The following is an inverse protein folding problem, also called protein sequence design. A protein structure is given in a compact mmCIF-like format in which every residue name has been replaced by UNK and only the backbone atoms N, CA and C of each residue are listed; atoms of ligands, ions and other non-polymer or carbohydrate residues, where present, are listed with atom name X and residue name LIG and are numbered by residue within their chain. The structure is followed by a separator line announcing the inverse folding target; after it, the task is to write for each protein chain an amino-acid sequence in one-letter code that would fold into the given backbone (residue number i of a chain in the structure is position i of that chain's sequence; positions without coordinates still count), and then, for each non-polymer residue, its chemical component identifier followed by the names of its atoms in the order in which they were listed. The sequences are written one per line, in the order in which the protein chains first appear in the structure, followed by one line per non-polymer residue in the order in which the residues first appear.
data_IF_781636191421
#
_entry.id   IF_781636191421
#
_cell.length_a   1.000
_cell.length_b   1.000
_cell.length_c   1.000
_cell.angle_alpha   90.00
_cell.angle_beta   90.00
_cell.angle_gamma   90.00
#
_symmetry.space_group_name_H-M   'P 1'
#
loop_
_entity.id
_entity.type
_entity.pdbx_description
1 polymer ?
#
# COMPACT_ATOMS: atom_id res chain seq x y z
N UNK A 1 3.58 9.78 14.60
CA UNK A 1 3.12 9.08 15.22
C UNK A 1 3.55 9.93 16.31
N UNK A 2 2.96 9.90 17.29
CA UNK A 2 3.23 10.22 18.58
C UNK A 2 4.08 8.95 19.58
N UNK A 3 4.85 9.38 20.31
CA UNK A 3 6.07 8.33 20.89
C UNK A 3 4.79 7.30 21.85
N UNK A 4 4.05 7.46 22.37
CA UNK A 4 3.45 6.47 22.97
C UNK A 4 1.45 7.23 22.50
N UNK A 5 1.49 6.87 21.48
CA UNK A 5 0.28 7.05 20.82
C UNK A 5 -1.19 6.02 21.81
N UNK A 6 -2.34 6.82 21.55
CA UNK A 6 -3.41 6.33 22.45
C UNK A 6 -4.10 4.59 21.47
N UNK A 7 -4.38 3.95 22.50
CA UNK A 7 -4.29 2.64 21.88
C UNK A 7 -5.72 2.13 21.78
N UNK A 8 -6.30 1.65 20.85
CA UNK A 8 -7.98 1.47 20.62
C UNK A 8 -8.13 0.02 21.82
N UNK A 9 -9.42 0.77 22.07
CA UNK A 9 -10.28 -0.30 22.98
C UNK A 9 -10.29 -1.65 22.12
N UNK A 10 -10.20 -2.89 22.71
CA UNK A 10 -9.54 -4.30 21.86
C UNK A 10 -8.72 -4.30 20.63
N UNK A 11 -7.54 -3.69 20.79
CA UNK A 11 -6.36 -3.70 20.46
C UNK A 11 -5.83 -4.86 20.45
N UNK A 12 -5.74 -5.90 21.41
CA UNK A 12 -5.62 -7.32 21.46
C UNK A 12 -6.32 -8.18 20.87
N UNK A 13 -7.64 -8.27 20.98
CA UNK A 13 -8.54 -8.80 20.18
C UNK A 13 -8.39 -8.62 18.61
N UNK A 14 -8.05 -7.37 17.72
CA UNK A 14 -8.28 -7.40 16.80
C UNK A 14 -6.63 -7.42 16.27
N UNK A 15 -5.60 -7.33 16.68
CA UNK A 15 -4.09 -8.10 16.64
C UNK A 15 -4.54 -9.95 16.51
N UNK A 16 -5.12 -10.12 17.58
CA UNK A 16 -5.26 -11.61 17.61
C UNK A 16 -5.87 -12.35 16.29
N UNK A 17 -7.22 -11.75 16.00
CA UNK A 17 -7.62 -11.90 14.59
C UNK A 17 -7.25 -11.99 13.73
N UNK A 18 -6.78 -10.64 13.40
CA UNK A 18 -5.57 -10.51 11.90
C UNK A 18 -4.96 -11.35 11.91
N UNK A 19 -4.35 -11.92 13.32
CA UNK A 19 -3.24 -12.84 12.98
C UNK A 19 -3.29 -14.17 12.84
N UNK A 20 -4.63 -14.68 13.06
CA UNK A 20 -5.01 -15.80 13.01
C UNK A 20 -5.59 -16.17 12.06
N UNK A 21 -5.84 -15.23 11.29
CA UNK A 21 -6.17 -15.14 9.19
C UNK A 21 -4.72 -15.42 8.60
N UNK A 22 -3.92 -15.38 9.30
CA UNK A 22 -2.40 -15.58 8.58
C UNK A 22 -1.46 -15.35 8.69
N UNK A 23 -0.25 -15.31 8.75
CA UNK A 23 0.95 -14.58 9.12
C UNK A 23 1.11 -13.41 8.64
N UNK A 24 1.77 -12.55 9.33
CA UNK A 24 2.70 -10.81 8.63
C UNK A 24 2.91 -11.83 7.55
N UNK A 25 2.74 -11.38 5.96
CA UNK A 25 2.93 -12.00 5.08
C UNK A 25 4.22 -11.94 4.43
N UNK A 26 5.28 -12.42 4.16
CA UNK A 26 6.43 -11.48 3.09
C UNK A 26 6.02 -11.01 2.14
N UNK A 27 6.40 -9.86 1.56
CA UNK A 27 6.22 -8.95 0.45
C UNK A 27 7.16 -10.03 -0.91
N UNK A 28 6.70 -10.41 -2.33
CA UNK A 28 7.15 -10.65 -3.05
C UNK A 28 7.86 -9.96 -4.71
N UNK A 29 9.44 -9.47 -4.97
CA UNK A 29 9.74 -8.83 -5.95
C UNK A 29 9.80 -10.23 -7.03
N UNK A 30 9.58 -9.41 -8.39
CA UNK A 30 9.86 -10.16 -9.66
C UNK A 30 8.67 -11.18 -10.03
N UNK A 31 7.11 -10.22 -10.00
CA UNK A 31 5.87 -10.65 -10.20
C UNK A 31 5.43 -9.47 -11.25
N UNK A 32 6.25 -8.58 -11.47
CA UNK A 32 6.00 -7.36 -13.00
C UNK A 32 4.94 -8.55 -14.10
N UNK A 33 3.94 -7.73 -14.08
CA UNK A 33 3.42 -8.62 -15.51
C UNK A 33 2.97 -9.48 -15.95
N UNK A 34 2.66 -10.29 -14.34
CA UNK A 34 2.01 -11.38 -13.99
C UNK A 34 0.53 -11.30 -13.43
N UNK A 35 0.04 -12.71 -13.20
CA UNK A 35 -1.21 -12.27 -12.71
C UNK A 35 -1.32 -12.48 -11.12
N UNK A 36 -0.12 -11.94 -10.21
CA UNK A 36 0.42 -12.32 -9.45
C UNK A 36 0.95 -10.79 -8.89
N UNK A 37 1.02 -9.70 -9.78
CA UNK A 37 1.06 -8.35 -9.27
C UNK A 37 -0.17 -7.88 -9.23
N UNK A 38 -0.31 -7.82 -7.94
CA UNK A 38 -1.08 -6.89 -6.92
C UNK A 38 -0.47 -5.47 -6.65
N UNK A 39 0.64 -5.15 -6.48
CA UNK A 39 1.59 -3.96 -6.09
C UNK A 39 1.13 -3.08 -6.63
N UNK A 40 1.46 -1.83 -6.72
CA UNK A 40 1.26 -0.14 -6.89
C UNK A 40 2.58 0.24 -8.30
N UNK A 41 2.22 0.31 -9.61
CA UNK A 41 3.09 0.41 -10.54
C UNK A 41 2.88 2.21 -9.97
N UNK A 42 3.72 2.84 -10.08
CA UNK A 42 3.95 4.54 -10.22
C UNK A 42 4.89 5.43 -10.99
N UNK A 43 4.07 5.62 -12.37
CA UNK A 43 4.37 6.50 -13.08
C UNK A 43 4.74 7.54 -13.50
N UNK A 44 5.56 8.35 -13.67
CA UNK A 44 5.80 9.81 -13.64
C UNK A 44 5.97 10.53 -15.16
N UNK A 45 4.76 11.23 -15.12
CA UNK A 45 4.27 11.61 -16.63
C UNK A 45 4.91 12.98 -16.94
N UNK A 46 5.59 12.75 -18.24
CA UNK A 46 5.93 14.03 -18.73
C UNK A 46 5.32 15.03 -19.68
N UNK A 47 5.48 16.68 -20.46
CA UNK A 47 4.57 17.01 -21.07
C UNK A 47 4.44 17.10 -22.59
N UNK A 48 5.67 16.14 -22.80
CA UNK A 48 5.38 14.69 -24.18
C UNK A 48 4.65 13.80 -24.04
N UNK A 49 4.27 13.42 -23.26
CA UNK A 49 3.10 12.05 -22.99
C UNK A 49 2.20 12.25 -24.06
N UNK A 50 1.90 11.27 -24.65
CA UNK A 50 0.77 10.99 -24.91
C UNK A 50 -0.56 11.04 -23.82
N UNK A 51 -1.49 12.01 -24.64
CA UNK A 51 -2.91 12.04 -23.90
C UNK A 51 -4.03 10.99 -24.15
N UNK A 52 -4.28 10.84 -22.83
CA UNK A 52 -5.79 9.58 -22.79
C UNK A 52 -6.88 10.72 -22.44
N UNK A 53 -7.70 10.27 -22.43
CA UNK A 53 -9.25 10.69 -21.77
C UNK A 53 -9.38 9.61 -21.24
N UNK A 54 -10.17 9.81 -19.64
CA UNK A 54 -10.36 8.56 -18.43
C UNK A 54 -11.63 8.41 -19.53
N UNK A 55 -12.01 7.13 -19.36
CA UNK A 55 -13.88 6.58 -19.05
C UNK A 55 -13.93 5.58 -18.28
N UNK A 56 -14.50 5.69 -17.34
CA UNK A 56 -14.80 4.58 -16.04
C UNK A 56 -15.95 4.07 -16.56
N UNK A 57 -15.93 2.55 -16.24
CA UNK A 57 -17.17 1.82 -16.85
C UNK A 57 -18.21 1.67 -15.50
N UNK A 58 -17.80 1.54 -14.24
CA UNK A 58 -18.52 1.13 -13.15
C UNK A 58 -19.72 2.30 -12.87
N UNK A 59 -21.01 1.83 -12.22
CA UNK A 59 -21.97 2.55 -12.10
C UNK A 59 -22.32 3.01 -10.56
N UNK A 60 -20.80 3.70 -10.01
CA UNK A 60 -21.44 3.61 -8.84
C UNK A 60 -21.39 5.29 -8.05
N UNK A 61 -21.92 5.84 -9.25
CA UNK A 61 -21.46 7.31 -9.30
C UNK A 61 -20.74 8.61 -10.40
N UNK A 62 -20.61 9.47 -10.22
CA UNK A 62 -19.83 10.27 -11.09
C UNK A 62 -18.25 9.76 -10.23
N UNK A 63 -18.21 9.25 -11.85
CA UNK A 63 -16.13 8.78 -11.30
C UNK A 63 -15.51 9.81 -11.50
N UNK A 64 -14.47 10.74 -10.29
CA UNK A 64 -13.57 11.81 -10.39
C UNK A 64 -12.69 12.33 -11.18
N UNK A 65 -12.37 10.99 -11.84
CA UNK A 65 -11.84 11.56 -13.18
C UNK A 65 -12.40 11.35 -15.18
N UNK A 66 -13.49 10.94 -14.82
CA UNK A 66 -14.43 11.04 -15.95
C UNK A 66 -13.49 12.41 -16.80
N UNK A 67 -13.89 11.70 -17.93
CA UNK A 67 -13.78 12.47 -19.29
C UNK A 67 -12.08 13.53 -19.03
N UNK A 68 -11.69 13.21 -18.44
CA UNK A 68 -10.28 14.02 -17.67
C UNK A 68 -9.11 13.58 -18.78
N UNK A 69 -8.07 14.97 -19.71
CA UNK A 69 -7.49 14.26 -19.90
C UNK A 69 -6.08 14.15 -19.28
N UNK A 70 -5.06 13.06 -19.13
CA UNK A 70 -4.42 12.57 -18.53
C UNK A 70 -3.16 12.39 -19.51
N UNK A 71 -1.86 12.90 -19.09
CA UNK A 71 -0.63 12.21 -20.20
C UNK A 71 0.04 11.16 -18.97
N UNK A 72 0.12 10.21 -19.74
CA UNK A 72 0.95 8.75 -19.03
C UNK A 72 1.57 8.74 -20.01
N UNK A 73 3.00 7.86 -19.49
CA UNK A 73 4.04 7.37 -20.66
C UNK A 73 3.43 6.59 -21.43
N UNK A 74 4.00 6.59 -22.75
CA UNK A 74 3.52 5.68 -23.75
C UNK A 74 3.71 4.08 -23.52
N UNK A 75 4.78 3.62 -22.46
CA UNK A 75 5.22 2.38 -22.48
C UNK A 75 4.79 2.10 -20.81
N UNK A 76 3.73 2.76 -19.69
CA UNK A 76 3.28 2.57 -19.03
C UNK A 76 2.32 1.47 -19.01
N UNK A 77 2.27 0.64 -18.11
CA UNK A 77 1.13 -0.18 -18.44
C UNK A 77 0.40 -0.67 -16.65
N UNK A 78 -0.60 -1.26 -17.05
CA UNK A 78 -1.31 -1.45 -15.33
C UNK A 78 -0.52 -2.70 -14.83
N UNK A 79 -0.80 -2.80 -13.63
CA UNK A 79 -0.47 -4.28 -12.61
C UNK A 79 -1.05 -5.60 -13.62
N UNK A 80 -0.28 -6.89 -13.78
CA UNK A 80 -1.02 -7.87 -14.30
C UNK A 80 -2.04 -8.68 -13.37
N UNK A 81 -2.02 -8.28 -12.21
CA UNK A 81 -3.24 -8.53 -11.32
C UNK A 81 -4.51 -8.46 -12.15
N UNK A 82 -5.71 -8.96 -11.70
CA UNK A 82 -7.03 -8.50 -11.81
C UNK A 82 -7.24 -7.37 -11.74
N UNK A 83 -6.83 -6.47 -10.23
CA UNK A 83 -6.89 -5.42 -9.60
C UNK A 83 -6.56 -3.87 -10.88
N UNK A 84 -5.19 -4.56 -12.00
CA UNK A 84 -4.81 -3.34 -12.71
C UNK A 84 -4.99 -2.21 -12.54
N UNK A 85 -4.25 -2.07 -11.66
CA UNK A 85 -3.97 -0.59 -11.00
C UNK A 85 -2.83 0.41 -11.67
N UNK A 86 -2.94 1.15 -11.90
CA UNK A 86 -2.32 2.37 -12.51
C UNK A 86 -1.84 3.43 -11.86
N UNK A 87 -0.65 4.03 -11.48
CA UNK A 87 -0.74 5.42 -10.64
C UNK A 87 -0.02 6.19 -11.97
N UNK A 88 -0.47 7.49 -11.78
CA UNK A 88 0.24 8.95 -12.71
C UNK A 88 0.55 9.67 -12.10
N UNK A 89 1.67 10.34 -11.66
CA UNK A 89 2.39 11.15 -11.00
C UNK A 89 2.59 12.44 -12.00
N UNK A 90 2.16 13.59 -11.98
CA UNK A 90 2.31 14.83 -12.51
C UNK A 90 2.77 15.95 -11.69
N UNK A 91 3.91 16.30 -12.50
CA UNK A 91 4.72 17.02 -11.87
C UNK A 91 3.91 18.33 -12.10
N UNK A 92 3.82 18.40 -13.10
CA UNK A 92 3.54 19.68 -13.92
C UNK A 92 2.40 19.91 -13.70
N UNK A 93 1.13 19.00 -13.29
CA UNK A 93 0.03 19.15 -13.21
C UNK A 93 -0.42 19.87 -11.65
N UNK A 94 0.68 19.15 -10.76
CA UNK A 94 0.63 18.72 -9.19
C UNK A 94 -0.37 17.66 -8.60
N UNK A 95 -0.57 16.69 -9.41
CA UNK A 95 -1.73 15.43 -9.18
C UNK A 95 -0.77 13.89 -9.84
N UNK A 96 -1.32 13.47 -8.64
CA UNK A 96 -1.29 11.89 -8.46
C UNK A 96 -3.06 11.02 -9.06
N UNK A 97 -2.60 10.40 -10.72
CA UNK A 97 -3.93 9.82 -10.59
C UNK A 97 -3.59 8.48 -10.40
N UNK A 98 -5.04 8.19 -10.20
CA UNK A 98 -4.92 6.90 -9.72
C UNK A 98 -6.04 6.09 -10.42
N UNK A 99 -5.74 4.74 -10.72
CA UNK A 99 -6.90 4.22 -11.37
C UNK A 99 -7.08 2.78 -11.44
N UNK A 100 -8.12 2.10 -10.58
CA UNK A 100 -8.82 0.27 -10.33
C UNK A 100 -9.29 0.00 -11.92
N UNK A 101 -8.84 -1.38 -12.17
CA UNK A 101 -9.08 -2.05 -12.94
C UNK A 101 -8.82 -1.22 -14.65
N UNK A 102 -7.57 -0.89 -14.72
CA UNK A 102 -7.43 -0.37 -16.57
C UNK A 102 -7.79 -1.70 -17.61
N UNK A 103 -8.55 -1.58 -18.27
CA UNK A 103 -9.15 -2.51 -18.94
C UNK A 103 -8.87 -1.88 -20.20
N UNK A 104 -8.40 -0.52 -20.69
CA UNK A 104 -7.81 -0.88 -22.17
C UNK A 104 -6.83 0.64 -21.71
N UNK A 105 -5.65 0.78 -22.18
CA UNK A 105 -4.58 1.57 -22.74
C UNK A 105 -4.06 1.78 -24.02
N UNK A 106 -4.64 2.69 -25.11
CA UNK A 106 -4.29 2.13 -26.49
C UNK A 106 -3.10 2.66 -26.88
N UNK A 107 -2.50 2.47 -27.19
CA UNK A 107 -0.81 2.94 -28.07
C UNK A 107 -0.90 4.72 -28.70
N UNK A 108 -0.12 5.47 -27.93
CA UNK A 108 -0.74 6.71 -28.70
C UNK A 108 -1.26 8.05 -27.86
N UNK A 109 -1.78 7.47 -27.33
CA UNK A 109 -2.88 7.87 -26.52
C UNK A 109 -4.58 7.39 -27.09
N UNK A 110 -5.58 8.09 -27.05
CA UNK A 110 -7.20 8.22 -26.75
C UNK A 110 -7.78 7.80 -25.67
N UNK A 111 -8.82 6.54 -25.90
CA UNK A 111 -9.80 6.61 -24.48
C UNK A 111 -8.68 5.79 -23.81
N UNK A 112 -8.50 6.46 -22.58
CA UNK A 112 -8.27 4.98 -20.97
C UNK A 112 -9.65 4.63 -20.81
N UNK A 113 -9.42 3.06 -20.40
CA UNK A 113 -10.89 2.66 -20.24
C UNK A 113 -10.03 1.99 -18.78
N UNK A 114 -11.38 2.68 -17.74
CA UNK A 114 -10.42 1.88 -15.93
C UNK A 114 -12.05 1.16 -15.62
N UNK A 115 -12.07 0.72 -14.77
CA UNK A 115 -13.60 0.62 -13.75
C UNK A 115 -13.64 1.91 -12.63
N UNK A 116 -13.08 2.45 -12.38
CA UNK A 116 -13.28 3.29 -11.37
C UNK A 116 -11.56 4.00 -11.15
N UNK A 117 -11.55 5.31 -10.66
CA UNK A 117 -9.88 6.07 -10.18
C UNK A 117 -10.23 7.49 -10.09
N UNK A 118 -9.16 8.58 -9.47
CA UNK A 118 -9.43 9.37 -8.86
C UNK A 118 -8.33 10.33 -8.74
N UNK A 119 -7.70 11.73 -8.37
CA UNK A 119 -6.85 12.13 -8.18
C UNK A 119 -7.06 12.54 -6.58
N UNK A 120 -5.37 12.70 -6.16
CA UNK A 120 -4.96 13.47 -4.71
C UNK A 120 -3.59 14.25 -5.45
N UNK A 121 -3.66 15.75 -4.45
CA UNK A 121 -2.77 16.47 -5.22
C UNK A 121 -1.07 15.74 -4.35
N UNK A 122 -0.14 15.93 -5.39
CA UNK A 122 1.12 15.43 -4.99
C UNK A 122 1.70 15.86 -3.87
N UNK A 123 0.99 17.06 -3.43
CA UNK A 123 1.43 17.77 -1.97
C UNK A 123 0.31 17.58 -0.88
N UNK A 124 -0.38 16.65 -1.26
CA UNK A 124 -2.05 16.86 -0.50
C UNK A 124 -1.86 15.68 0.75
N UNK A 125 -2.72 15.12 1.31
CA UNK A 125 -2.49 14.13 2.26
C UNK A 125 -2.84 12.55 1.53
N UNK A 126 -2.71 12.78 0.43
CA UNK A 126 -2.70 11.08 -0.30
C UNK A 126 -4.14 10.65 -0.17
N UNK A 127 -5.35 11.40 -0.06
CA UNK A 127 -6.90 10.64 -0.02
C UNK A 127 -7.82 11.10 -1.31
N UNK A 128 -9.03 9.90 -1.59
CA UNK A 128 -9.57 10.52 -2.31
C UNK A 128 -9.02 10.13 -3.52
N UNK A 129 -8.27 9.26 -3.47
CA UNK A 129 -7.96 9.10 -5.03
C UNK A 129 -8.52 7.64 -5.78
N UNK A 130 -9.81 7.34 -5.43
CA UNK A 130 -10.47 6.44 -5.90
C UNK A 130 -10.06 4.95 -6.17
N UNK A 131 -8.84 4.68 -6.45
CA UNK A 131 -8.14 3.35 -7.08
C UNK A 131 -8.17 2.26 -6.15
N UNK A 132 -8.07 2.23 -4.49
CA UNK A 132 -7.71 1.21 -3.49
C UNK A 132 -9.22 1.28 -2.79
N UNK A 133 -10.01 0.63 -1.81
CA UNK A 133 -10.51 0.32 -1.20
C UNK A 133 -11.01 1.08 -0.09
N UNK A 134 -9.50 1.72 0.26
CA UNK A 134 -9.46 2.96 1.40
C UNK A 134 -9.52 4.24 0.74
N UNK A 135 -9.58 4.39 -0.15
CA UNK A 135 -9.08 5.74 -1.20
C UNK A 135 -8.46 6.52 -1.17
N UNK A 136 -7.15 5.76 -0.10
CA UNK A 136 -5.67 6.00 -0.73
C UNK A 136 -4.90 5.96 -2.31
N UNK A 137 -4.23 6.85 -2.22
CA UNK A 137 -3.08 7.43 -3.69
C UNK A 137 -2.31 5.97 -3.75
N UNK A 138 -2.10 5.67 -4.66
CA UNK A 138 -1.63 4.45 -4.53
C UNK A 138 -0.04 4.37 -4.70
N UNK A 139 0.41 5.74 -4.46
CA UNK A 139 1.69 6.13 -3.85
C UNK A 139 1.57 6.30 -2.09
N UNK A 140 0.70 6.55 -1.59
CA UNK A 140 0.63 6.09 -0.11
C UNK A 140 1.29 5.04 0.44
N UNK A 141 2.46 5.23 1.44
CA UNK A 141 2.73 4.03 2.21
C UNK A 141 3.82 2.77 1.26
N UNK A 142 3.65 3.01 0.32
CA UNK A 142 4.09 1.82 -0.82
C UNK A 142 5.81 2.13 -0.02
N UNK A 143 6.10 0.74 -0.38
CA UNK A 143 7.88 0.38 0.15
C UNK A 143 8.70 0.76 -1.06
N UNK A 144 9.83 0.88 -1.38
CA UNK A 144 10.44 1.20 -2.67
C UNK A 144 11.75 0.50 -2.53
N UNK A 145 12.24 0.14 -3.70
CA UNK A 145 13.79 -0.56 -3.05
C UNK A 145 14.84 0.49 -3.19
N UNK A 146 14.55 1.64 -3.59
CA UNK A 146 15.59 3.13 -3.21
C UNK A 146 15.62 3.07 -1.15
N UNK A 147 14.16 2.90 -0.90
CA UNK A 147 14.38 3.31 0.75
C UNK A 147 14.88 2.24 1.59
N UNK A 148 14.41 0.89 1.14
CA UNK A 148 15.38 -0.27 1.37
C UNK A 148 16.80 -0.28 1.56
N UNK A 149 17.57 0.48 0.16
CA UNK A 149 19.13 0.39 0.01
C UNK A 149 19.67 2.04 0.94
N UNK A 150 18.65 3.02 1.32
CA UNK A 150 19.15 3.88 1.86
C UNK A 150 19.25 3.51 3.69
N UNK A 151 18.40 2.40 3.40
CA UNK A 151 17.97 2.14 5.20
C UNK A 151 16.95 3.11 5.91
N UNK A 152 16.23 3.88 5.06
CA UNK A 152 15.24 4.38 5.70
C UNK A 152 14.13 4.64 5.06
N UNK A 153 12.74 4.33 5.36
CA UNK A 153 11.48 5.00 5.32
C UNK A 153 10.81 6.06 5.94
N UNK A 154 10.55 6.81 5.91
CA UNK A 154 10.37 8.10 6.26
C UNK A 154 8.66 8.48 6.24
N UNK A 155 7.66 7.42 5.96
CA UNK A 155 6.24 7.46 5.71
C UNK A 155 5.88 6.43 6.64
N UNK A 156 4.50 6.62 6.84
CA UNK A 156 3.59 5.56 6.76
C UNK A 156 3.43 4.44 6.08
N UNK A 157 3.55 2.77 6.24
CA UNK A 157 3.13 2.08 5.52
C UNK A 157 1.88 2.11 4.74
N UNK A 158 2.13 1.21 3.75
CA UNK A 158 0.27 0.81 3.72
C UNK A 158 0.26 -0.93 3.63
N UNK A 159 -0.63 -1.33 4.08
CA UNK A 159 -0.96 -2.49 4.31
C UNK A 159 -2.06 -2.99 3.94
N UNK A 160 -2.70 -4.36 2.99
CA UNK A 160 -3.35 -5.43 3.00
C UNK A 160 -4.07 -6.48 4.32
N UNK A 161 -4.85 -6.84 4.39
CA UNK A 161 -5.64 -7.89 5.48
C UNK A 161 -6.61 -8.35 4.76
N UNK A 162 -6.72 -9.14 5.47
CA UNK A 162 -7.90 -10.98 4.95
C UNK A 162 -8.75 -10.17 4.36
N UNK A 163 -9.79 -9.43 5.44
CA UNK A 163 -11.00 -8.86 5.59
C UNK A 163 -11.20 -7.99 6.76
N UNK A 164 -12.48 -7.10 6.37
CA UNK A 164 -12.56 -6.14 7.55
C UNK A 164 -13.74 -6.56 8.24
N UNK A 165 -13.57 -5.68 9.35
CA UNK A 165 -15.28 -4.93 10.18
C UNK A 165 -16.14 -4.59 8.86
N UNK A 166 -17.49 -4.56 8.74
CA UNK A 166 -18.52 -3.62 8.15
C UNK A 166 -18.38 -2.13 9.32
N UNK A 167 -17.17 -1.82 9.15
CA UNK A 167 -16.89 -0.59 9.89
C UNK A 167 -15.85 0.10 9.00
N UNK A 168 -15.27 1.88 8.92
CA UNK A 168 -13.95 2.14 8.17
C UNK A 168 -13.60 3.47 9.54
N UNK A 169 -12.31 3.73 9.21
CA UNK A 169 -12.02 4.92 10.25
C UNK A 169 -11.02 5.45 9.56
N UNK A 170 -10.96 7.07 9.96
CA UNK A 170 -9.90 7.58 9.11
C UNK A 170 -8.20 7.18 9.15
N UNK A 171 -7.76 7.50 8.07
CA UNK A 171 -8.29 8.13 6.88
C UNK A 171 -8.92 7.77 5.99
N UNK A 172 -9.53 6.30 5.58
CA UNK A 172 -10.24 5.98 4.93
C UNK A 172 -12.02 6.39 4.83
N UNK A 173 -12.37 6.21 3.67
CA UNK A 173 -14.18 6.58 3.88
C UNK A 173 -14.83 5.90 3.38
N UNK A 174 -14.65 4.08 3.13
CA UNK A 174 -15.18 3.09 3.12
C UNK A 174 -14.76 2.68 3.35
N UNK A 175 -16.03 0.91 3.17
CA UNK A 175 -15.89 -0.25 3.75
C UNK A 175 -15.09 -1.27 2.47
N UNK A 176 -14.38 -2.48 2.19
CA UNK A 176 -13.90 -3.47 1.43
C UNK A 176 -14.35 -4.62 1.57
N UNK A 177 -14.01 -5.50 1.18
CA UNK A 177 -14.60 -6.78 1.43
C UNK A 177 -14.65 -7.34 2.91
N UNK A 178 -15.65 -6.93 3.53
CA UNK A 178 -16.31 -7.29 4.77
C UNK A 178 -16.11 -9.03 5.12
N UNK A 179 -15.41 -9.55 6.57
CA UNK A 179 -15.57 -10.72 6.48
C UNK A 179 -16.86 -11.29 7.36
N UNK A 180 -16.73 -12.55 6.94
CA UNK A 180 -17.97 -12.99 6.65
C UNK A 180 -18.85 -13.23 8.85
N UNK A 181 -17.77 -13.36 9.37
CA UNK A 181 -17.84 -12.96 10.63
C UNK A 181 -16.91 -12.02 11.17
N UNK A 182 -17.04 -10.49 11.28
CA UNK A 182 -16.78 -9.01 11.44
C UNK A 182 -16.31 -9.23 12.80
N UNK A 183 -16.92 -9.94 13.81
CA UNK A 183 -16.04 -9.74 14.96
C UNK A 183 -14.68 -9.44 15.44
N UNK A 184 -14.33 -8.20 15.79
CA UNK A 184 -12.58 -7.89 16.33
C UNK A 184 -11.63 -7.80 14.73
N UNK A 185 -12.55 -7.97 13.70
CA UNK A 185 -11.90 -7.52 12.66
C UNK A 185 -11.55 -6.11 12.74
N UNK A 186 -10.00 -5.85 11.60
CA UNK A 186 -9.64 -4.54 11.57
C UNK A 186 -10.72 -3.55 11.06
N UNK A 187 -10.96 -2.50 11.05
CA UNK A 187 -11.57 -1.17 10.45
C UNK A 187 -10.96 -1.32 9.54
N UNK A 188 -11.58 -0.82 7.68
CA UNK A 188 -11.01 -0.06 6.94
C UNK A 188 -10.18 1.18 7.36
N UNK A 189 -9.04 1.42 7.08
CA UNK A 189 -7.79 2.24 7.45
C UNK A 189 -7.38 2.86 9.17
N UNK A 190 -7.53 1.41 9.46
CA UNK A 190 -7.41 1.08 10.98
C UNK A 190 -5.71 1.48 10.65
N UNK A 191 -4.81 2.02 12.05
CA UNK A 191 -3.68 2.21 12.07
C UNK A 191 -2.83 1.40 12.68
N UNK A 192 -2.52 0.50 11.99
CA UNK A 192 -2.05 -0.58 12.87
C UNK A 192 0.09 0.15 13.41
N UNK A 193 0.31 -0.31 14.90
CA UNK A 193 1.51 0.05 15.27
C UNK A 193 2.23 -1.13 16.08
N UNK A 194 3.66 -0.77 15.50
CA UNK A 194 4.52 -1.65 16.41
C UNK A 194 5.17 -1.12 17.20
N UNK A 195 5.07 -1.48 18.45
CA UNK A 195 5.36 -0.74 19.98
C UNK A 195 6.77 -1.45 20.40
N UNK A 196 7.83 -1.32 19.67
CA UNK A 196 9.01 -1.44 19.95
C UNK A 196 9.83 -0.20 19.44
N UNK A 197 11.18 0.20 20.51
CA UNK A 197 11.87 0.98 20.59
C UNK A 197 12.52 0.93 19.54
N UNK A 198 13.70 1.80 19.34
CA UNK A 198 14.58 1.57 17.69
C UNK A 198 16.02 0.55 18.32
N UNK A 199 16.17 1.10 19.81
CA UNK A 199 16.67 -0.40 20.65
C UNK A 199 16.55 -1.77 20.29
N UNK A 200 15.38 -2.20 20.68
CA UNK A 200 15.13 -2.92 20.44
C UNK A 200 14.56 -3.70 18.82
N UNK A 201 14.36 -2.96 18.24
CA UNK A 201 14.43 -3.69 16.16
C UNK A 201 16.23 -3.56 16.03
N UNK A 202 16.82 -2.61 16.77
CA UNK A 202 18.21 -2.90 16.56
C UNK A 202 18.82 -4.12 17.39
N UNK A 203 18.77 -4.74 18.01
CA UNK A 203 18.94 -5.70 18.92
C UNK A 203 18.01 -6.87 18.38
N UNK A 204 17.15 -7.09 17.61
CA UNK A 204 16.60 -8.11 16.48
C UNK A 204 17.95 -9.03 15.77
N UNK A 205 17.99 -9.93 15.81
CA UNK A 205 18.58 -10.99 14.94
C UNK A 205 18.34 -10.75 13.72
N UNK A 206 17.95 -9.65 13.29
CA UNK A 206 17.08 -9.54 11.41
C UNK A 206 18.09 -8.63 10.50
N UNK A 207 18.32 -8.93 9.63
CA UNK A 207 18.71 -8.00 8.46
C UNK A 207 18.15 -6.61 8.31
N UNK A 208 19.18 -5.37 8.10
CA UNK A 208 19.09 -4.50 7.92
C UNK A 208 17.83 -4.10 7.24
N UNK A 209 17.59 -4.63 6.14
CA UNK A 209 16.35 -4.27 5.21
C UNK A 209 15.09 -4.52 6.19
N UNK A 210 14.88 -5.57 6.74
CA UNK A 210 13.37 -5.77 7.81
C UNK A 210 13.48 -4.76 8.84
N UNK A 211 14.67 -4.54 9.63
CA UNK A 211 15.20 -3.23 10.66
C UNK A 211 14.46 -2.05 10.01
N UNK A 212 14.44 -1.78 8.64
CA UNK A 212 14.20 -0.44 8.15
C UNK A 212 12.35 -0.83 8.01
N UNK A 213 11.68 -1.39 7.51
CA UNK A 213 10.53 -1.72 7.75
C UNK A 213 9.66 -1.41 8.96
N UNK A 214 10.72 -2.47 10.30
CA UNK A 214 10.12 -2.56 11.48
C UNK A 214 10.55 -0.46 12.08
N UNK A 215 11.45 0.03 11.85
CA UNK A 215 11.66 1.11 12.16
C UNK A 215 10.47 2.55 11.80
N UNK A 216 10.35 2.17 10.40
CA UNK A 216 9.02 2.60 10.06
C UNK A 216 7.78 2.29 10.88
N UNK A 217 7.54 1.29 10.76
CA UNK A 217 6.36 0.62 11.37
C UNK A 217 6.52 1.63 12.92
N UNK A 218 7.45 1.41 13.73
CA UNK A 218 7.48 1.78 15.09
C UNK A 218 7.48 3.33 14.79
N UNK A 219 7.72 4.06 13.80
CA UNK A 219 7.64 5.84 13.83
C UNK A 219 6.62 6.16 13.26
N UNK A 220 5.98 5.40 12.40
CA UNK A 220 5.04 5.37 11.34
C UNK A 220 3.51 5.10 11.57
N UNK A 221 3.81 4.20 11.66
CA UNK A 221 2.81 2.84 11.86
C UNK A 221 2.44 2.44 10.32
N UNK A 222 1.63 1.53 10.00
CA UNK A 222 0.90 1.26 8.75
C UNK A 222 -0.52 1.14 9.09
N UNK A 223 -1.31 1.43 8.08
CA UNK A 223 -2.71 1.97 7.88
C UNK A 223 -3.41 0.54 6.67
N UNK A 224 -4.35 0.08 7.15
CA UNK A 224 -5.22 -1.27 6.39
C UNK A 224 -5.78 -0.37 5.41
N UNK A 225 -5.33 -0.38 3.98
CA UNK A 225 -5.85 0.53 2.83
C UNK A 225 -6.57 -0.56 2.05
N UNK A 226 -6.39 -2.15 2.09
CA UNK A 226 -7.34 -2.94 1.41
C UNK A 226 -7.55 -4.29 1.97
N UNK A 227 -7.88 -5.08 0.83
CA UNK A 227 -8.42 -6.81 1.65
C UNK A 227 -8.15 -7.67 0.74
N UNK A 228 -7.29 -8.76 0.72
CA UNK A 228 -6.98 -9.55 -0.08
C UNK A 228 -7.09 -11.16 0.32
N UNK A 229 -6.61 -12.05 -0.16
CA UNK A 229 -7.16 -13.48 0.60
C UNK A 229 -6.24 -14.43 1.50
N UNK A 230 -5.89 -14.74 2.41
CA UNK A 230 -5.54 -15.54 3.34
C UNK A 230 -4.05 -14.58 3.97
N UNK A 231 -4.26 -13.91 4.12
CA UNK A 231 -3.24 -13.04 4.83
C UNK A 231 -3.94 -12.22 6.13
N UNK A 232 -2.67 -12.33 6.89
CA UNK A 232 -3.01 -11.59 8.07
C UNK A 232 -2.46 -9.77 7.64
N UNK A 233 -1.62 -9.79 7.53
CA UNK A 233 -0.83 -8.17 7.03
C UNK A 233 -0.32 -8.54 5.81
N UNK A 234 -0.34 -7.81 4.84
CA UNK A 234 1.08 -7.86 3.55
C UNK A 234 1.03 -6.21 3.35
N UNK A 235 2.61 -6.26 3.09
CA UNK A 235 2.50 -4.98 2.98
C UNK A 235 2.92 -4.26 1.26
N UNK A 236 2.37 -3.15 1.11
CA UNK A 236 2.11 -2.88 -0.48
C UNK A 236 3.59 -2.07 -0.48
N UNK A 237 4.14 -2.60 -2.12
CA UNK A 237 5.32 -1.85 -2.29
C UNK A 237 5.47 -1.71 -3.65
N UNK A 238 6.40 -0.83 -4.06
CA UNK A 238 6.51 0.02 -5.21
C UNK A 238 6.54 -1.15 -6.51
N UNK A 239 5.53 -1.77 -7.58
CA UNK A 239 5.70 -2.96 -8.49
C UNK A 239 6.21 -2.59 -9.90
N UNK A 240 6.74 -3.72 -9.95
CA UNK A 240 8.46 -3.91 -10.72
C UNK A 240 7.74 -3.23 -11.77
N UNK A 241 6.63 -3.48 -12.54
CA UNK A 241 5.87 -3.21 -13.60
C UNK A 241 6.39 -1.67 -13.83
N UNK A 242 6.45 -0.69 -12.80
CA UNK A 242 7.01 0.43 -12.73
C UNK A 242 8.15 0.78 -13.55
N UNK A 243 8.97 -0.37 -13.56
CA UNK A 243 10.36 -0.26 -14.41
C UNK A 243 10.40 -1.19 -16.06
N UNK A 244 9.58 -2.17 -15.31
CA UNK A 244 10.02 -3.40 -16.86
C UNK A 244 8.94 -3.26 -17.78
N UNK A 245 8.03 -1.93 -18.04
CA UNK A 245 7.56 -1.49 -18.50
C UNK A 245 8.49 -0.55 -19.59
N UNK A 246 9.92 0.26 -18.78
CA UNK A 246 10.32 0.40 -20.31
C UNK A 246 11.61 0.24 -20.54
N UNK A 247 11.77 -1.48 -19.96
CA UNK A 247 12.93 -2.49 -20.65
C UNK A 247 13.51 -2.03 -19.49
N UNK A 248 13.77 -1.85 -18.14
CA UNK A 248 14.28 -1.55 -17.10
C UNK A 248 14.42 -2.58 -15.82
N UNK A 249 15.29 -3.43 -15.50
CA UNK A 249 15.52 -4.11 -14.20
C UNK A 249 14.24 -3.91 -13.16
N UNK A 250 13.55 -4.41 -12.53
CA UNK A 250 12.86 -4.24 -11.42
C UNK A 250 13.64 -3.94 -10.05
N UNK A 251 14.06 -2.67 -9.84
CA UNK A 251 15.29 -2.27 -8.80
C UNK A 251 15.09 -3.02 -7.22
N UNK A 252 13.40 -3.58 -7.21
CA UNK A 252 13.02 -4.63 -5.83
C UNK A 252 13.99 -6.13 -6.12
N UNK A 253 14.20 -6.67 -7.27
CA UNK A 253 14.75 -7.35 -7.58
C UNK A 253 16.43 -7.46 -7.56
N UNK A 254 16.95 -6.61 -8.07
CA UNK A 254 18.44 -6.14 -7.54
C UNK A 254 18.32 -6.37 -6.71
N UNK A 255 17.73 -5.53 -5.56
CA UNK A 255 17.97 -5.26 -4.11
C UNK A 255 17.94 -6.94 -3.39
N UNK A 256 17.13 -7.84 -4.06
CA UNK A 256 16.84 -8.87 -3.35
C UNK A 256 17.64 -9.91 -3.27
N UNK A 257 18.64 -9.96 -4.81
CA UNK A 257 19.38 -10.53 -5.08
C UNK A 257 20.97 -10.63 -4.81
N UNK A 258 21.33 -9.43 -3.98
CA UNK A 258 22.41 -8.93 -2.84
C UNK A 258 21.75 -9.42 -1.15
N UNK A 259 20.54 -9.94 -1.09
CA UNK A 259 20.37 -10.04 0.37
C UNK A 259 20.82 -11.41 0.65
N UNK A 260 21.02 -12.13 1.69
CA UNK A 260 21.77 -13.30 2.12
C UNK A 260 20.91 -13.73 3.25
N UNK A 261 19.70 -12.85 4.01
CA UNK A 261 19.18 -13.39 5.04
C UNK A 261 18.10 -12.80 4.78
N UNK A 262 16.98 -13.73 5.33
CA UNK A 262 15.36 -13.70 5.28
C UNK A 262 14.83 -12.95 3.76
N UNK A 263 15.10 -13.30 2.66
CA UNK A 263 14.74 -13.55 1.23
C UNK A 263 15.64 -14.77 0.56
N UNK A 264 14.30 -14.94 0.42
CA UNK A 264 13.89 -16.41 -0.65
C UNK A 264 13.81 -16.30 -2.02
N UNK A 265 14.85 -16.84 -2.81
CA UNK A 265 14.50 -16.83 -4.23
C UNK A 265 13.43 -18.08 -4.65
N UNK A 266 12.33 -18.04 -4.88
CA UNK A 266 11.46 -19.06 -5.69
C UNK A 266 10.81 -19.21 -6.74
N UNK A 267 11.88 -20.10 -8.26
CA UNK A 267 11.96 -19.60 -9.37
C UNK A 267 12.19 -18.37 -9.72
N UNK A 268 11.56 -17.67 -10.45
CA UNK A 268 11.68 -16.01 -11.17
C UNK A 268 11.41 -14.95 -9.71
N UNK A 269 10.74 -15.37 -8.70
CA UNK A 269 10.55 -14.37 -7.38
C UNK A 269 11.04 -14.45 -6.61
N UNK A 270 11.50 -13.46 -5.55
CA UNK A 270 11.91 -13.41 -4.62
C UNK A 270 11.21 -12.71 -3.46
N UNK A 271 10.99 -13.27 -2.36
CA UNK A 271 10.08 -13.59 -1.15
C UNK A 271 10.96 -13.22 0.33
N UNK A 272 10.45 -12.27 0.64
CA UNK A 272 11.01 -11.32 1.69
C UNK A 272 10.20 -12.18 2.85
N UNK A 273 11.00 -12.51 3.77
CA UNK A 273 10.66 -13.04 4.77
C UNK A 273 10.13 -12.11 6.24
N UNK A 274 8.46 -11.18 6.55
CA UNK A 274 8.36 -10.64 7.27
C UNK A 274 8.07 -11.07 8.82
N UNK A 275 7.53 -12.47 8.24
CA UNK A 275 7.14 -13.36 9.94
C UNK A 275 8.03 -13.37 10.99
N UNK A 276 9.30 -14.06 10.63
CA UNK A 276 10.32 -14.36 11.55
C UNK A 276 10.79 -13.04 12.17
N UNK A 277 11.40 -14.00 13.66
CA UNK A 277 12.31 -12.91 14.06
C UNK A 277 11.30 -11.55 14.80
N UNK A 278 10.19 -11.78 14.67
CA UNK A 278 9.43 -10.07 15.47
C UNK A 278 8.37 -11.02 15.98
N UNK A 279 8.21 -10.59 17.39
CA UNK A 279 6.54 -10.82 18.15
C UNK A 279 5.87 -10.02 17.77
N UNK A 280 5.19 -10.77 16.45
CA UNK A 280 4.31 -9.36 15.85
C UNK A 280 3.04 -9.48 17.30
N UNK A 281 2.73 -10.77 17.80
CA UNK A 281 1.18 -10.96 18.85
C UNK A 281 1.89 -10.17 20.04
N UNK A 282 2.91 -10.13 20.54
CA UNK A 282 3.13 -9.24 21.88
C UNK A 282 3.12 -8.03 21.47
N UNK A 283 3.72 -7.71 20.22
CA UNK A 283 4.38 -6.07 20.02
C UNK A 283 3.29 -5.48 19.09
N UNK A 284 2.52 -6.35 18.24
CA UNK A 284 1.59 -5.48 17.36
C UNK A 284 0.02 -4.68 18.17
N UNK A 285 0.08 -3.52 17.64
CA UNK A 285 -0.98 -2.86 18.73
C UNK A 285 -1.72 -2.03 17.34
N UNK A 286 -3.15 -1.91 17.90
CA UNK A 286 -4.51 -1.40 17.21
C UNK A 286 -4.28 0.44 17.48
N UNK A 287 -3.66 0.95 16.90
CA UNK A 287 -3.81 2.74 17.42
C UNK A 287 -5.19 3.13 17.56
N UNK A 288 -5.84 4.30 18.75
CA UNK A 288 -7.36 4.25 18.81
C UNK A 288 -7.43 5.67 17.33
N UNK A 289 -8.67 5.39 16.55
CA UNK A 289 -8.74 5.95 15.57
C UNK A 289 -8.55 7.84 15.72
N UNK A 290 -9.04 7.84 16.90
CA UNK A 290 -9.17 9.86 17.22
C UNK A 290 -7.68 9.82 17.38
N UNK A 291 -6.39 9.33 16.67
CA UNK A 291 -4.99 9.94 17.14
C UNK A 291 -4.47 10.16 15.39
N UNK A 292 -5.23 9.42 14.48
CA UNK A 292 -5.29 9.20 13.28
C UNK A 292 -5.81 10.51 12.50
N UNK A 293 -7.15 10.92 13.02
CA UNK A 293 -7.92 11.92 12.82
C UNK A 293 -7.23 12.92 13.86
N UNK A 294 -6.59 13.10 14.80
CA UNK A 294 -6.15 14.24 15.37
C UNK A 294 -6.68 14.42 16.74
N UNK A 295 -8.08 14.10 17.21
CA UNK A 295 -9.20 14.78 17.70
C UNK A 295 -8.89 14.01 19.46
N UNK A 296 -7.77 13.12 19.43
CA UNK A 296 -8.29 12.42 21.05
C UNK A 296 -7.89 13.48 22.07
N UNK A 297 -9.13 13.44 22.76
CA UNK A 297 -9.63 14.27 23.42
C UNK A 297 -8.29 13.84 24.76
N UNK A 298 -7.38 15.46 25.11
CA UNK A 298 -6.43 14.74 26.53
C UNK A 298 -8.01 14.48 27.18
N UNK A 299 -7.71 13.49 27.78
CA UNK A 299 -8.51 12.90 29.29
C UNK A 299 -7.39 13.61 30.34
N UNK A 300 -7.82 15.36 30.38
CA UNK A 300 -7.41 15.33 32.07
C UNK A 300 -8.57 14.47 33.00
N UNK A 301 -7.84 13.90 33.95
CA UNK A 301 -8.93 13.34 34.88
C UNK A 301 -8.28 12.08 35.37
#
# INVERSE_FOLDING_TARGET
MPDEPRIAAGSAAIVGRVLDTGPVAGFVAGVADTTSDWYHPLYWSQRTDPVYVVHCTESWGRCPVEDMPVRIPAAARPTGGSDGHLAVVSQYSGWEYDFWQVRSKPAGGGVLTVSWGGRTPITGDGLHAGATASDFGLAAGVIRAAELEAGTIDHALSVIVDCTSDAYVYPADKTPQVCADPENAPANGQHLWLDMTSAEIEALEAPDWKKTILRAMSTYGAYVEDTGDNVGIAFQIESGSTFTSFGVTDPMVDFAGRQTEDVTREGDTWVFDMASDVDWAGRLRVVDPCVAAGDCSSSCG
#
